data_IF_037689853606
#
_entry.id   IF_037689853606
#
_cell.length_a   1.000
_cell.length_b   1.000
_cell.length_c   1.000
_cell.angle_alpha   90.00
_cell.angle_beta   90.00
_cell.angle_gamma   90.00
#
_symmetry.space_group_name_H-M   'P 1'
#
loop_
_entity.id
_entity.type
_entity.pdbx_description
1 polymer ?
#
# COMPACT_ATOMS: atom_id res chain seq x y z
N UNK A 1 -29.16 2.48 -2.59
CA UNK A 1 -28.54 2.23 -3.20
C UNK A 1 -28.33 3.01 -4.93
N UNK A 2 -27.28 3.93 -4.95
CA UNK A 2 -27.60 4.39 -6.47
C UNK A 2 -26.57 3.90 -7.11
N UNK A 3 -26.53 4.00 -8.45
CA UNK A 3 -25.56 3.48 -9.99
C UNK A 3 -24.33 4.38 -9.26
N UNK A 4 -24.25 5.35 -9.09
CA UNK A 4 -23.17 6.05 -9.08
C UNK A 4 -22.08 5.54 -7.63
N UNK A 5 -23.22 5.48 -6.52
CA UNK A 5 -22.26 4.43 -5.04
C UNK A 5 -21.78 3.25 -5.36
N UNK A 6 -22.45 2.44 -6.62
CA UNK A 6 -22.37 0.70 -6.47
C UNK A 6 -21.04 0.98 -7.56
N UNK A 7 -21.11 2.29 -8.03
CA UNK A 7 -19.68 2.04 -9.01
C UNK A 7 -18.68 2.65 -8.70
N UNK A 8 -18.80 3.16 -7.89
CA UNK A 8 -17.81 3.59 -6.47
C UNK A 8 -17.21 2.77 -6.36
N UNK A 9 -17.99 1.68 -5.38
CA UNK A 9 -17.30 0.47 -4.81
C UNK A 9 -16.43 -0.47 -5.14
N UNK A 10 -17.28 -0.76 -6.57
CA UNK A 10 -16.78 -1.60 -7.77
C UNK A 10 -15.57 -1.16 -8.10
N UNK A 11 -15.21 0.29 -8.29
CA UNK A 11 -14.03 0.58 -8.65
C UNK A 11 -13.26 0.41 -7.35
N UNK A 12 -13.04 1.00 -6.30
CA UNK A 12 -12.51 0.79 -4.70
C UNK A 12 -11.88 -0.63 -4.74
N UNK A 13 -12.82 -1.37 -4.89
CA UNK A 13 -12.49 -2.85 -4.87
C UNK A 13 -11.46 -3.13 -5.85
N UNK A 14 -11.40 -3.15 -7.21
CA UNK A 14 -11.20 -3.47 -8.15
C UNK A 14 -9.36 -2.46 -8.12
N UNK A 15 -9.26 -1.50 -7.48
CA UNK A 15 -8.05 -0.72 -7.32
C UNK A 15 -6.98 -1.74 -6.52
N UNK A 16 -7.51 -3.13 -5.95
CA UNK A 16 -5.95 -3.96 -4.90
C UNK A 16 -5.73 -4.83 -5.90
N UNK A 17 -6.87 -5.06 -6.35
CA UNK A 17 -6.74 -6.03 -7.74
C UNK A 17 -5.70 -5.72 -8.73
N UNK A 18 -6.05 -4.51 -9.27
CA UNK A 18 -5.31 -3.67 -10.28
C UNK A 18 -3.89 -3.41 -9.94
N UNK A 19 -3.28 -2.96 -8.45
CA UNK A 19 -2.08 -3.06 -7.79
C UNK A 19 -1.57 -4.37 -7.82
N UNK A 20 -2.29 -5.34 -7.49
CA UNK A 20 -1.28 -6.91 -7.43
C UNK A 20 -1.31 -7.55 -8.88
N UNK A 21 -2.05 -6.98 -9.69
CA UNK A 21 -2.21 -7.56 -11.13
C UNK A 21 -0.90 -6.86 -11.72
N UNK A 22 -0.78 -5.43 -11.54
CA UNK A 22 0.47 -4.66 -12.31
C UNK A 22 2.06 -5.28 -11.32
N UNK A 23 1.54 -5.46 -9.92
CA UNK A 23 3.12 -6.28 -9.42
C UNK A 23 3.54 -7.72 -9.67
N UNK A 24 2.57 -8.59 -9.82
CA UNK A 24 3.17 -9.89 -10.79
C UNK A 24 3.37 -9.53 -12.44
N UNK A 25 2.80 -8.66 -13.04
CA UNK A 25 3.23 -8.27 -14.43
C UNK A 25 4.29 -7.65 -14.32
N UNK A 26 4.80 -5.89 -13.42
CA UNK A 26 5.88 -5.51 -13.16
C UNK A 26 6.13 -5.20 -12.11
N UNK A 27 7.14 -6.51 -11.47
CA UNK A 27 7.34 -5.94 -10.04
C UNK A 27 8.89 -4.98 -9.38
N UNK A 28 9.37 -4.63 -10.63
CA UNK A 28 10.00 -3.32 -10.60
C UNK A 28 9.30 -2.14 -10.49
N UNK A 29 8.18 -2.17 -10.79
CA UNK A 29 6.85 -0.80 -10.89
C UNK A 29 6.33 -0.39 -9.44
N UNK A 30 6.44 -1.92 -8.82
CA UNK A 30 5.75 -1.98 -7.24
C UNK A 30 6.58 -1.39 -6.37
N UNK A 31 7.94 -1.61 -6.75
CA UNK A 31 8.73 -0.88 -5.71
C UNK A 31 9.21 0.54 -5.66
N UNK A 32 9.13 1.10 -4.55
CA UNK A 32 9.39 2.77 -4.42
C UNK A 32 10.64 2.96 -2.93
N UNK A 33 11.64 3.82 -2.98
CA UNK A 33 11.79 4.59 -2.37
C UNK A 33 11.42 5.04 -1.33
N UNK A 34 12.17 5.20 -0.21
CA UNK A 34 11.10 5.88 1.16
C UNK A 34 10.59 7.21 0.43
N UNK A 35 11.44 8.32 0.08
CA UNK A 35 10.56 9.31 0.25
C UNK A 35 9.49 9.55 -0.85
N UNK A 36 9.20 8.44 -1.74
CA UNK A 36 8.12 7.96 -2.75
C UNK A 36 6.75 7.44 -1.93
N UNK A 37 7.21 6.46 -1.07
CA UNK A 37 6.80 5.85 -0.15
C UNK A 37 5.78 6.26 1.15
N UNK A 38 6.95 7.80 1.28
CA UNK A 38 6.23 8.74 2.08
C UNK A 38 5.26 9.74 1.30
N UNK A 39 5.09 10.01 0.06
CA UNK A 39 4.31 10.30 -0.66
C UNK A 39 3.05 9.89 -0.76
N UNK A 40 3.23 8.54 -0.86
CA UNK A 40 2.23 7.58 -0.96
C UNK A 40 1.26 7.42 0.18
N UNK A 41 1.77 7.57 0.82
CA UNK A 41 1.71 7.09 2.59
C UNK A 41 0.85 8.66 3.02
N UNK A 42 0.84 9.54 2.24
CA UNK A 42 0.27 10.39 3.11
C UNK A 42 1.29 11.25 4.43
N UNK A 43 1.70 10.52 5.23
CA UNK A 43 2.43 10.65 6.21
C UNK A 43 3.47 9.90 6.49
N UNK A 44 5.08 10.63 6.97
CA UNK A 44 5.90 10.11 7.09
C UNK A 44 5.70 9.17 8.50
N UNK A 45 5.16 9.92 9.45
CA UNK A 45 4.80 9.31 10.51
C UNK A 45 3.90 7.54 10.98
N UNK A 46 3.22 7.58 9.63
CA UNK A 46 2.38 6.42 9.77
C UNK A 46 3.43 5.80 9.36
N UNK A 47 3.78 5.85 7.61
CA UNK A 47 4.69 4.84 7.49
C UNK A 47 5.72 4.08 8.49
N UNK A 48 6.44 4.94 8.84
CA UNK A 48 7.08 4.24 10.46
C UNK A 48 6.62 3.38 10.91
N UNK A 49 5.47 3.73 11.15
CA UNK A 49 4.84 2.75 12.73
C UNK A 49 4.51 1.93 11.78
N UNK A 50 3.58 1.56 10.29
CA UNK A 50 3.38 0.02 10.10
C UNK A 50 4.75 -0.46 9.61
N UNK A 51 5.41 0.12 9.34
CA UNK A 51 7.08 -0.22 9.26
C UNK A 51 7.34 -1.53 10.00
N UNK A 52 7.68 -0.47 11.05
CA UNK A 52 8.20 -1.06 12.76
C UNK A 52 6.97 -1.98 12.99
N UNK A 53 5.64 -1.98 12.74
CA UNK A 53 4.66 -3.15 13.22
C UNK A 53 4.72 -4.28 12.25
N UNK A 54 5.79 -4.51 11.24
CA UNK A 54 5.42 -5.38 10.11
C UNK A 54 4.51 -5.42 9.24
N UNK A 55 4.06 -4.44 9.12
CA UNK A 55 2.77 -4.48 8.06
C UNK A 55 3.14 -3.97 6.95
N UNK A 56 4.29 -3.33 6.72
CA UNK A 56 5.07 -2.83 5.07
C UNK A 56 6.37 -3.65 5.73
N UNK A 57 6.52 -4.29 4.62
CA UNK A 57 7.93 -4.54 4.56
C UNK A 57 9.58 -4.14 4.00
N UNK A 58 10.06 -3.49 4.56
CA UNK A 58 11.28 -3.03 3.69
C UNK A 58 11.52 -4.00 2.86
N UNK A 59 12.15 -3.89 1.61
CA UNK A 59 13.02 -5.23 0.95
C UNK A 59 14.08 -4.58 0.39
N UNK A 60 15.04 -5.18 0.49
CA UNK A 60 16.37 -4.31 0.51
C UNK A 60 16.39 -5.27 -1.22
N UNK A 61 17.21 -4.67 -1.78
CA UNK A 61 18.00 -4.87 -2.85
C UNK A 61 19.15 -4.90 -3.09
N UNK A 62 19.99 -6.28 -2.79
CA UNK A 62 20.97 -6.33 -2.87
C UNK A 62 21.54 -7.30 -1.48
N UNK A 63 22.69 -8.02 -2.02
CA UNK A 63 23.06 -8.83 -0.66
C UNK A 63 24.00 -7.72 0.33
N UNK A 64 24.43 -6.61 -0.13
CA UNK A 64 25.29 -6.12 1.11
C UNK A 64 24.59 -5.62 2.27
N UNK A 65 25.02 -4.82 3.73
CA UNK A 65 24.59 -4.43 4.06
C UNK A 65 24.12 -2.86 4.14
N UNK A 66 24.25 -1.91 3.47
CA UNK A 66 24.21 -0.88 2.73
C UNK A 66 22.97 -0.45 1.63
N UNK A 67 22.72 -2.17 0.88
CA UNK A 67 22.20 -2.11 -0.38
C UNK A 67 20.78 -1.20 0.00
N UNK A 68 19.99 -0.90 -0.81
CA UNK A 68 18.65 0.41 -1.02
C UNK A 68 17.75 -0.31 -1.12
N UNK A 69 16.93 0.02 0.36
CA UNK A 69 15.99 -0.36 1.01
C UNK A 69 14.62 0.37 0.03
N UNK A 70 13.75 -0.58 -0.35
CA UNK A 70 12.62 -0.07 -1.02
C UNK A 70 10.65 -0.87 -0.57
N UNK A 71 9.93 -0.42 -0.53
CA UNK A 71 8.70 -0.27 -0.07
C UNK A 71 7.31 -0.73 -1.26
N UNK A 72 7.19 -1.59 -1.11
CA UNK A 72 6.04 -2.03 -2.07
C UNK A 72 4.30 -0.92 -2.02
N UNK A 73 4.11 -0.74 -3.24
CA UNK A 73 2.93 0.46 -3.44
C UNK A 73 1.80 -0.12 -3.08
N UNK A 74 1.73 -1.60 -3.01
CA UNK A 74 0.90 -2.33 -3.31
C UNK A 74 0.52 -2.49 -2.04
N UNK A 75 1.76 -2.83 -1.10
CA UNK A 75 1.38 -2.83 0.40
C UNK A 75 0.91 -1.92 1.09
N UNK A 76 1.58 -0.73 1.11
CA UNK A 76 1.18 0.82 1.73
C UNK A 76 -0.53 0.87 0.91
N UNK A 77 -1.07 0.92 -0.18
CA UNK A 77 -2.11 0.59 -0.59
C UNK A 77 -3.33 -0.01 0.53
N UNK A 78 -2.95 -1.34 0.70
CA UNK A 78 -3.66 -2.60 0.79
C UNK A 78 -3.63 -2.05 2.47
N UNK A 79 -2.55 -1.75 2.98
CA UNK A 79 -2.43 -1.03 4.37
C UNK A 79 -3.32 0.01 5.27
N UNK A 80 -3.67 0.81 4.11
CA UNK A 80 -4.37 2.16 4.09
C UNK A 80 -6.00 1.03 4.20
N UNK A 81 -6.34 0.59 3.38
CA UNK A 81 -7.56 0.23 3.46
C UNK A 81 -8.05 -0.93 3.90
N UNK A 82 -7.18 -1.38 4.46
CA UNK A 82 -8.06 -2.16 5.84
C UNK A 82 -7.71 -2.18 7.09
N UNK A 83 -6.86 -0.48 7.36
CA UNK A 83 -7.42 0.41 8.42
C UNK A 83 -8.73 0.83 8.06
N UNK A 84 -9.08 1.66 7.12
CA UNK A 84 -10.48 2.52 6.68
C UNK A 84 -11.62 1.21 7.31
N UNK A 85 -11.36 -0.08 6.41
CA UNK A 85 -12.24 -1.10 6.83
C UNK A 85 -12.11 -1.28 8.19
N UNK A 86 -11.39 -1.66 9.14
CA UNK A 86 -11.26 -1.34 10.34
C UNK A 86 -12.23 -0.21 11.54
N UNK A 87 -11.74 0.72 10.81
CA UNK A 87 -12.67 2.21 11.08
C UNK A 87 -14.27 2.06 10.96
N UNK A 88 -14.70 1.20 9.39
CA UNK A 88 -15.94 1.32 9.41
C UNK A 88 -16.91 0.21 10.57
N UNK A 89 -15.77 -0.80 10.34
CA UNK A 89 -16.34 -1.61 11.13
C UNK A 89 -16.77 -1.31 12.69
N UNK A 90 -15.55 -0.73 13.22
CA UNK A 90 -15.48 -0.75 14.52
C UNK A 90 -17.00 1.09 15.07
N UNK A 91 -17.30 1.55 14.01
CA UNK A 91 -18.57 2.03 13.75
C UNK A 91 -19.88 1.43 14.08
N UNK A 92 -19.85 0.57 13.87
CA UNK A 92 -21.50 -0.17 13.48
C UNK A 92 -21.51 -1.00 14.99
#
# INVERSE_FOLDING_TARGET
>A
MDVFTLKQQITEAAELSALAIAKQMFPAFDDVKYDEAVKIAGSERWLKYHIKKGNILPIRRGPAKNSPIYYSRLDIAATKKAEAEIATLNKK
#
